data_IF_960881722087
#
_entry.id   IF_960881722087
#
_cell.length_a   1.000
_cell.length_b   1.000
_cell.length_c   1.000
_cell.angle_alpha   90.00
_cell.angle_beta   90.00
_cell.angle_gamma   90.00
#
_symmetry.space_group_name_H-M   'P 1'
#
loop_
_entity.id
_entity.type
_entity.pdbx_description
1 polymer ?
#
# COMPACT_ATOMS: atom_id res chain seq x y z
N UNK A 1 -34.02 14.51 -60.22
CA UNK A 1 -33.29 13.48 -60.20
C UNK A 1 -32.47 13.21 -58.40
N UNK A 2 -33.20 12.19 -58.16
CA UNK A 2 -32.83 11.28 -56.77
C UNK A 2 -32.30 11.98 -55.35
N UNK A 3 -32.72 11.72 -54.34
CA UNK A 3 -32.33 10.95 -53.66
C UNK A 3 -32.22 11.70 -52.37
N UNK A 4 -32.59 11.23 -51.13
CA UNK A 4 -32.63 10.48 -50.11
C UNK A 4 -33.87 10.87 -48.67
N UNK A 5 -34.17 10.22 -48.32
CA UNK A 5 -34.79 10.51 -46.78
C UNK A 5 -34.47 9.69 -45.74
N UNK A 6 -33.72 10.38 -44.96
CA UNK A 6 -33.36 9.82 -43.69
C UNK A 6 -34.23 10.36 -42.25
N UNK A 7 -35.04 9.54 -41.57
CA UNK A 7 -34.87 9.46 -40.16
C UNK A 7 -34.10 9.21 -39.42
N UNK A 8 -33.82 9.76 -38.41
CA UNK A 8 -33.01 10.12 -37.46
C UNK A 8 -33.90 9.74 -35.91
N UNK A 9 -34.02 8.41 -35.43
CA UNK A 9 -34.91 7.96 -34.06
C UNK A 9 -34.45 8.44 -32.55
N UNK A 10 -35.56 8.55 -32.08
CA UNK A 10 -35.48 8.33 -30.74
C UNK A 10 -34.19 7.72 -29.96
N UNK A 11 -33.99 8.72 -28.55
CA UNK A 11 -33.08 7.72 -27.39
C UNK A 11 -32.89 8.48 -26.38
N UNK A 12 -34.50 8.98 -25.45
CA UNK A 12 -34.74 9.33 -24.13
C UNK A 12 -34.06 8.41 -23.15
N UNK A 13 -32.83 8.11 -22.28
CA UNK A 13 -32.49 7.38 -21.92
C UNK A 13 -32.87 7.71 -20.01
N UNK A 14 -34.11 7.34 -19.26
CA UNK A 14 -34.65 7.43 -17.95
C UNK A 14 -33.66 6.71 -17.31
N UNK A 15 -32.73 7.28 -16.54
CA UNK A 15 -32.01 6.60 -15.14
C UNK A 15 -32.80 6.60 -13.72
N UNK A 16 -34.32 6.39 -13.59
CA UNK A 16 -35.19 5.91 -12.63
C UNK A 16 -34.10 5.35 -11.66
N UNK A 17 -33.50 6.39 -10.54
CA UNK A 17 -32.80 5.30 -9.80
C UNK A 17 -33.36 5.91 -8.13
N UNK A 18 -34.59 4.66 -8.16
CA UNK A 18 -35.32 4.36 -7.11
C UNK A 18 -34.29 3.43 -6.37
N UNK A 19 -34.38 3.99 -5.36
CA UNK A 19 -34.02 2.89 -3.93
C UNK A 19 -33.10 3.73 -3.12
N UNK A 20 -33.69 4.44 -1.83
CA UNK A 20 -34.32 3.83 -0.62
C UNK A 20 -33.36 2.95 -0.03
N UNK A 21 -32.82 3.50 0.83
CA UNK A 21 -32.82 2.44 2.45
C UNK A 21 -32.20 1.58 3.15
N UNK A 22 -31.24 2.10 3.87
CA UNK A 22 -31.10 1.94 5.25
C UNK A 22 -29.83 1.88 5.87
N UNK A 23 -30.16 3.13 7.47
CA UNK A 23 -28.85 2.43 7.91
C UNK A 23 -28.64 1.49 8.88
N UNK A 24 -27.66 0.83 9.18
CA UNK A 24 -26.99 0.02 10.78
C UNK A 24 -26.03 0.43 11.09
N UNK A 25 -25.42 0.01 12.07
CA UNK A 25 -24.65 0.20 12.99
C UNK A 25 -24.49 -1.13 12.88
N UNK A 26 -22.67 -1.40 12.76
CA UNK A 26 -22.13 -2.14 13.79
C UNK A 26 -20.51 -2.62 13.03
N UNK A 27 -19.50 -2.25 13.51
CA UNK A 27 -18.50 -3.55 13.13
C UNK A 27 -17.63 -3.61 12.07
N UNK A 28 -16.52 -2.61 12.03
CA UNK A 28 -15.33 -2.74 11.22
C UNK A 28 -14.68 -4.26 11.53
N UNK A 29 -15.29 -5.18 10.49
CA UNK A 29 -14.63 -6.54 10.16
C UNK A 29 -14.44 -6.25 9.02
N UNK A 30 -13.41 -5.92 7.91
CA UNK A 30 -13.53 -5.92 7.08
C UNK A 30 -12.22 -7.34 7.19
N UNK A 31 -12.13 -8.15 7.30
CA UNK A 31 -11.05 -9.34 6.68
C UNK A 31 -10.89 -9.59 5.49
N UNK A 32 -10.16 -8.92 4.53
CA UNK A 32 -9.46 -9.24 3.48
C UNK A 32 -7.97 -10.51 3.55
N UNK A 33 -9.21 -11.79 3.85
CA UNK A 33 -8.06 -13.15 3.71
C UNK A 33 -7.92 -13.53 2.19
N UNK A 34 -7.04 -13.90 1.96
CA UNK A 34 -6.10 -14.20 0.35
C UNK A 34 -5.83 -15.23 0.58
N UNK A 35 -6.29 -16.37 1.67
CA UNK A 35 -7.14 -17.74 1.44
C UNK A 35 -5.94 -18.91 1.85
N UNK A 36 -4.97 -18.63 2.43
CA UNK A 36 -4.42 -20.17 3.28
C UNK A 36 -4.37 -19.99 4.65
N UNK A 37 -5.80 -20.70 5.44
CA UNK A 37 -5.79 -20.84 6.78
C UNK A 37 -5.22 -22.40 7.00
N UNK A 38 -3.43 -22.05 7.58
CA UNK A 38 -3.32 -23.21 8.54
C UNK A 38 -3.54 -23.58 9.77
N UNK A 39 -4.57 -22.64 10.35
CA UNK A 39 -5.40 -22.93 12.01
C UNK A 39 -4.30 -22.72 13.02
N UNK A 40 -3.30 -22.02 13.01
CA UNK A 40 -2.69 -21.53 13.64
C UNK A 40 -2.40 -19.91 14.03
N UNK A 41 -3.00 -19.26 13.28
CA UNK A 41 -3.08 -17.73 13.10
C UNK A 41 -4.55 -17.54 13.90
N UNK A 42 -4.17 -16.94 15.29
CA UNK A 42 -5.07 -16.47 16.54
C UNK A 42 -5.28 -15.20 15.69
N UNK A 43 -6.83 -14.32 15.80
CA UNK A 43 -6.69 -13.31 15.31
C UNK A 43 -5.77 -12.01 16.17
N UNK A 44 -5.53 -11.43 15.39
CA UNK A 44 -4.44 -10.24 14.97
C UNK A 44 -4.09 -9.43 16.20
N UNK A 45 -4.71 -9.48 17.01
CA UNK A 45 -4.51 -8.51 18.39
C UNK A 45 -2.66 -7.95 17.94
N UNK A 46 -2.30 -6.84 18.08
CA UNK A 46 -0.79 -6.16 17.36
C UNK A 46 -0.41 -5.74 16.80
N UNK A 47 -0.98 -5.79 14.83
CA UNK A 47 -0.22 -5.31 13.78
C UNK A 47 0.10 -4.07 13.76
N UNK A 48 0.99 -3.72 12.79
CA UNK A 48 1.51 -2.21 12.51
C UNK A 48 0.94 -1.40 11.42
N UNK A 49 0.63 -0.72 11.65
CA UNK A 49 0.40 -0.37 9.77
C UNK A 49 0.83 1.34 9.64
N UNK A 50 1.53 1.34 7.93
CA UNK A 50 2.38 2.33 8.12
C UNK A 50 2.06 2.65 6.41
N UNK A 51 2.59 3.52 6.02
CA UNK A 51 2.58 4.12 4.40
C UNK A 51 3.97 4.81 4.00
N UNK A 52 4.37 4.12 2.97
CA UNK A 52 5.01 4.30 2.02
C UNK A 52 4.63 5.65 1.14
N UNK A 53 5.22 7.12 0.90
CA UNK A 53 5.34 8.07 0.05
C UNK A 53 5.97 8.75 -0.33
N UNK A 54 6.09 9.71 -1.59
CA UNK A 54 7.05 10.20 -2.31
C UNK A 54 6.77 11.83 -1.54
N UNK A 55 7.94 12.63 -2.06
CA UNK A 55 7.72 14.53 -1.28
C UNK A 55 6.42 14.83 -1.49
N UNK A 56 5.80 14.86 -2.49
CA UNK A 56 4.63 15.16 -2.75
C UNK A 56 3.33 14.90 -2.08
N UNK A 57 3.41 13.73 -1.41
CA UNK A 57 2.51 13.25 -0.55
C UNK A 57 1.76 11.80 -1.31
N UNK A 58 2.22 11.95 -2.45
CA UNK A 58 2.16 10.67 -3.16
C UNK A 58 2.46 9.32 -2.82
N UNK A 59 1.06 8.30 -2.90
CA UNK A 59 1.31 7.22 -2.55
C UNK A 59 2.36 6.13 -3.41
N UNK A 60 3.17 5.59 -2.80
CA UNK A 60 3.72 4.45 -3.53
C UNK A 60 3.10 3.12 -3.35
N UNK A 61 2.03 3.13 -4.29
CA UNK A 61 1.31 1.99 -4.69
C UNK A 61 1.79 1.03 -5.04
N UNK A 62 1.05 -0.51 -5.17
CA UNK A 62 2.05 -1.50 -5.80
C UNK A 62 3.08 -2.04 -5.47
N UNK A 63 3.99 -1.07 -4.93
CA UNK A 63 5.39 -1.90 -4.46
C UNK A 63 4.97 -3.09 -3.62
N UNK A 64 6.08 -3.86 -4.13
CA UNK A 64 6.04 -5.89 -4.03
C UNK A 64 6.75 -5.57 -2.73
N UNK A 65 6.20 -6.32 -1.47
CA UNK A 65 6.81 -6.41 0.16
C UNK A 65 6.65 -7.82 0.11
N UNK A 66 7.71 -8.47 1.09
CA UNK A 66 7.68 -9.50 2.14
C UNK A 66 8.01 -9.28 3.43
N UNK A 67 7.14 -9.76 4.58
CA UNK A 67 7.60 -9.43 5.59
C UNK A 67 7.84 -10.81 6.46
N UNK A 68 8.95 -10.88 7.36
CA UNK A 68 9.10 -12.70 8.08
C UNK A 68 9.10 -12.08 9.36
N UNK A 69 8.99 -13.16 9.87
CA UNK A 69 9.17 -12.99 11.31
C UNK A 69 10.78 -13.31 12.47
N UNK A 70 10.94 -12.99 13.49
CA UNK A 70 12.27 -12.77 13.64
C UNK A 70 13.21 -14.29 13.85
N UNK A 71 11.59 -15.30 13.87
CA UNK A 71 12.33 -17.01 13.30
C UNK A 71 12.87 -17.45 11.80
N UNK A 72 12.25 -16.34 10.81
CA UNK A 72 12.75 -16.30 9.70
C UNK A 72 11.83 -16.91 8.85
N UNK A 73 10.02 -17.13 9.47
CA UNK A 73 9.25 -17.34 8.34
C UNK A 73 8.41 -16.37 7.73
N UNK A 74 8.20 -16.65 6.16
CA UNK A 74 7.54 -15.52 5.74
C UNK A 74 5.46 -15.31 7.08
N UNK A 75 5.62 -14.22 6.78
CA UNK A 75 4.49 -14.22 7.74
C UNK A 75 3.55 -13.22 6.78
N UNK A 76 4.22 -12.21 5.42
CA UNK A 76 3.22 -11.13 4.40
C UNK A 76 3.94 -11.65 2.86
N UNK A 77 3.10 -11.44 2.11
CA UNK A 77 3.73 -11.39 0.92
C UNK A 77 2.63 -10.93 0.00
N UNK A 78 3.08 -9.62 -0.45
CA UNK A 78 1.98 -8.80 -0.69
C UNK A 78 1.89 -7.43 -2.09
N UNK A 79 1.51 -6.44 -1.83
CA UNK A 79 1.57 -5.38 -3.17
C UNK A 79 0.89 -4.42 -1.36
N UNK A 80 2.10 -3.30 -1.68
CA UNK A 80 1.63 -1.91 -0.87
C UNK A 80 -0.16 -1.48 -1.60
N UNK A 81 -0.83 -1.37 -0.90
CA UNK A 81 -2.30 -0.61 -0.98
C UNK A 81 -2.49 0.48 -2.32
N UNK A 82 -2.89 0.78 -2.61
CA UNK A 82 -3.01 2.32 -3.76
C UNK A 82 -2.74 3.37 -2.76
N UNK A 83 -3.38 3.67 -1.41
CA UNK A 83 -2.93 4.84 -0.67
C UNK A 83 -1.23 4.30 -0.08
N UNK A 84 -0.36 3.34 -0.59
CA UNK A 84 0.86 3.10 -0.38
C UNK A 84 0.95 2.23 0.91
N UNK A 85 -0.54 2.02 1.78
CA UNK A 85 -0.45 1.42 3.24
C UNK A 85 0.45 -0.17 2.77
N UNK A 86 0.75 -0.49 3.79
CA UNK A 86 1.49 -1.81 4.27
C UNK A 86 1.22 -2.27 5.65
N UNK A 87 1.18 -3.18 6.18
CA UNK A 87 0.87 -3.62 7.50
C UNK A 87 1.96 -4.79 7.91
N UNK A 88 2.10 -5.10 9.34
CA UNK A 88 3.32 -5.67 9.82
C UNK A 88 3.20 -6.22 10.68
N UNK A 89 3.45 -6.84 11.79
CA UNK A 89 4.15 -7.41 12.88
C UNK A 89 5.38 -6.74 13.84
N UNK A 90 5.04 -6.29 14.76
CA UNK A 90 5.98 -5.46 15.46
C UNK A 90 7.20 -6.64 15.91
N UNK A 91 8.49 -6.15 15.21
CA UNK A 91 9.42 -7.12 15.26
C UNK A 91 9.83 -8.40 14.12
N UNK A 92 9.28 -7.55 13.16
CA UNK A 92 9.39 -8.76 11.50
C UNK A 92 10.55 -7.50 10.68
N UNK A 93 10.82 -8.45 9.72
CA UNK A 93 11.79 -7.25 8.78
C UNK A 93 10.99 -7.69 7.63
N UNK A 94 10.74 -6.48 6.66
CA UNK A 94 10.06 -6.34 5.62
C UNK A 94 11.11 -5.87 4.54
N UNK A 95 11.04 -6.44 3.54
CA UNK A 95 11.86 -5.88 2.10
C UNK A 95 10.65 -5.68 0.76
N UNK A 96 10.82 -4.78 0.36
CA UNK A 96 10.20 -3.90 -0.11
C UNK A 96 10.93 -4.05 -1.73
N UNK A 97 10.65 -4.35 -2.57
CA UNK A 97 10.62 -4.10 -4.36
C UNK A 97 10.45 -2.61 -4.68
N UNK A 98 11.61 -1.55 -4.54
CA UNK A 98 11.59 -0.53 -5.26
C UNK A 98 11.91 -0.04 -6.61
N UNK A 99 11.69 -1.16 -7.13
CA UNK A 99 11.94 -1.12 -8.74
C UNK A 99 10.47 -0.04 -9.44
N UNK A 100 11.08 0.64 -10.57
CA UNK A 100 10.54 1.93 -10.94
C UNK A 100 10.41 3.23 -10.00
N UNK A 101 11.18 3.08 -8.98
CA UNK A 101 11.25 4.20 -7.93
C UNK A 101 12.52 4.97 -8.28
N UNK A 102 13.15 6.24 -8.53
CA UNK A 102 13.83 7.04 -8.68
C UNK A 102 15.41 7.22 -7.85
N UNK A 103 15.05 6.70 -7.08
CA UNK A 103 16.10 6.53 -5.51
C UNK A 103 16.35 8.45 -4.97
N UNK A 104 17.18 8.58 -4.13
CA UNK A 104 17.06 9.71 -3.38
C UNK A 104 18.92 9.46 -4.11
N UNK A 105 18.62 11.53 -4.77
CA UNK A 105 17.42 12.73 -4.34
C UNK A 105 16.31 12.94 -5.37
N UNK A 106 16.36 11.85 -6.45
CA UNK A 106 15.51 12.34 -7.62
C UNK A 106 14.27 11.90 -7.36
N UNK A 107 13.73 10.82 -6.56
CA UNK A 107 12.47 10.54 -6.04
C UNK A 107 12.34 9.73 -4.33
N UNK A 108 12.68 10.97 -3.56
CA UNK A 108 12.98 10.26 -2.42
C UNK A 108 11.49 9.75 -2.17
N UNK A 109 11.59 8.58 -0.98
CA UNK A 109 10.32 7.84 -0.24
C UNK A 109 10.79 8.45 1.02
N UNK A 110 9.29 8.18 1.56
CA UNK A 110 8.96 8.26 3.30
C UNK A 110 8.01 7.31 4.08
N UNK A 111 8.67 6.93 4.76
CA UNK A 111 7.43 5.80 5.90
C UNK A 111 6.94 6.96 6.88
N UNK A 112 5.64 6.75 6.57
CA UNK A 112 4.59 7.47 7.41
C UNK A 112 3.58 6.91 8.44
N UNK A 113 2.85 7.86 9.29
CA UNK A 113 1.57 7.10 10.13
C UNK A 113 0.40 7.50 9.08
N UNK A 114 -1.05 7.22 8.96
CA UNK A 114 -2.02 7.37 9.04
C UNK A 114 -2.42 8.76 8.63
N UNK A 115 -1.37 9.63 9.70
CA UNK A 115 -2.02 11.42 9.51
C UNK A 115 -0.80 11.86 9.18
N UNK A 116 0.25 11.10 8.24
CA UNK A 116 1.49 11.62 7.16
C UNK A 116 2.83 12.06 8.20
N UNK A 117 2.80 11.90 9.16
CA UNK A 117 3.81 12.10 10.00
C UNK A 117 4.92 10.88 9.91
N UNK A 118 5.97 11.95 9.18
CA UNK A 118 7.21 10.63 9.24
C UNK A 118 7.49 9.63 10.47
N UNK A 119 7.84 8.16 10.06
CA UNK A 119 8.08 7.26 11.29
C UNK A 119 10.39 7.05 11.40
N UNK A 120 10.83 8.41 11.85
CA UNK A 120 11.98 7.91 12.05
C UNK A 120 12.45 7.16 12.70
N UNK A 121 14.05 6.92 12.90
CA UNK A 121 14.71 5.74 13.73
C UNK A 121 13.71 4.20 13.60
N UNK A 122 13.62 3.66 12.45
CA UNK A 122 13.44 2.63 11.84
C UNK A 122 14.37 2.38 10.86
N UNK A 123 15.50 1.33 11.53
CA UNK A 123 16.70 0.55 10.55
C UNK A 123 16.15 -0.29 10.09
N UNK A 124 17.21 0.16 8.64
CA UNK A 124 16.83 -0.23 6.82
C UNK A 124 18.61 -0.45 6.80
N UNK A 125 18.50 -1.30 5.09
CA UNK A 125 19.29 -1.78 5.06
C UNK A 125 18.43 -1.75 3.34
N UNK A 126 19.37 -1.39 2.17
CA UNK A 126 19.44 -1.77 0.86
C UNK A 126 20.08 -2.69 0.11
N UNK A 127 19.94 -3.32 -0.67
CA UNK A 127 20.80 -4.30 -1.65
C UNK A 127 21.93 -3.55 -2.33
N UNK A 128 21.41 -2.06 -2.59
CA UNK A 128 22.21 -0.80 -3.61
C UNK A 128 23.30 -0.80 -2.29
N UNK A 129 23.52 -1.13 -1.31
CA UNK A 129 24.46 -1.13 0.03
C UNK A 129 24.33 0.57 0.74
N UNK A 130 23.52 1.01 0.30
CA UNK A 130 22.37 2.53 1.57
C UNK A 130 21.71 1.44 2.90
N UNK A 131 21.50 2.42 3.80
CA UNK A 131 21.28 1.77 5.21
C UNK A 131 21.57 3.05 5.93
N UNK A 132 21.14 2.45 7.19
CA UNK A 132 21.06 3.43 8.60
C UNK A 132 19.55 3.30 9.52
N UNK A 133 19.63 4.52 9.84
CA UNK A 133 17.72 4.64 10.47
C UNK A 133 17.24 6.16 9.51
N UNK A 134 15.48 5.69 9.34
CA UNK A 134 14.68 6.75 8.73
C UNK A 134 15.51 7.72 9.78
N UNK A 135 15.20 9.01 8.67
CA UNK A 135 15.44 10.16 9.36
C UNK A 135 14.16 11.07 10.59
N UNK A 136 13.74 12.14 10.63
CA UNK A 136 12.86 12.17 11.54
C UNK A 136 11.39 11.96 10.63
N UNK A 137 11.47 12.56 9.57
CA UNK A 137 10.32 12.84 8.91
C UNK A 137 10.47 11.63 8.12
N UNK A 138 10.67 10.55 8.44
CA UNK A 138 10.63 9.01 7.40
C UNK A 138 10.97 9.06 6.36
N UNK A 139 11.99 9.40 5.54
CA UNK A 139 12.83 9.32 4.74
C UNK A 139 13.98 8.94 4.77
N UNK A 140 14.07 8.38 3.47
CA UNK A 140 15.78 7.17 3.41
C UNK A 140 16.22 7.22 2.39
N UNK A 141 17.52 7.18 2.55
CA UNK A 141 17.98 6.91 1.36
C UNK A 141 18.41 5.67 0.94
N UNK A 142 18.03 5.27 -0.71
CA UNK A 142 18.21 4.21 -1.46
C UNK A 142 18.58 4.75 -2.92
N UNK A 143 18.93 3.57 -3.47
CA UNK A 143 19.14 3.74 -5.05
C UNK A 143 18.24 3.77 -6.05
N UNK A 144 18.25 4.13 -7.13
CA UNK A 144 17.01 3.85 -8.50
C UNK A 144 17.20 1.85 -8.47
N UNK A 145 15.86 1.94 -8.42
CA UNK A 145 15.21 0.16 -8.25
C UNK A 145 15.91 -0.64 -7.35
N UNK A 146 16.02 -0.12 -6.31
CA UNK A 146 16.70 -0.59 -4.74
C UNK A 146 15.64 -1.57 -4.61
N UNK A 147 16.47 -2.98 -3.74
CA UNK A 147 15.42 -4.01 -2.90
C UNK A 147 15.83 -3.17 -1.00
N UNK A 148 14.68 -2.84 -0.35
CA UNK A 148 15.17 -1.99 1.05
C UNK A 148 14.63 -3.08 1.47
N UNK A 149 15.01 -3.38 2.94
CA UNK A 149 14.81 -4.16 3.95
C UNK A 149 14.82 -3.11 4.89
N UNK A 150 13.00 -3.08 5.91
CA UNK A 150 13.33 -2.37 6.99
C UNK A 150 12.64 -3.05 8.20
N UNK A 151 13.41 -2.95 9.53
CA UNK A 151 13.52 -3.83 10.72
C UNK A 151 12.44 -2.83 11.61
N UNK A 152 10.96 -3.60 11.66
CA UNK A 152 9.67 -2.98 12.63
C UNK A 152 9.73 -3.45 13.30
#
# INVERSE_FOLDING_TARGET
>A
MKKITAFLAVGAAVFALSGCGSGYDNGYDDGYNDGFYDGTRVPVDNMTTLFIRDINGFSAGGVHYTCVDPEGYVTDDYVTAPNGEFTFYPGERCTFDLYGFGGTPDDPLFIEDDTGFGKGDIPYACDGGDGGLTYPDGGFEYFPNDICTFYL
#
